data_IF_887771430926
#
_entry.id   IF_887771430926
#
_cell.length_a   1.000
_cell.length_b   1.000
_cell.length_c   1.000
_cell.angle_alpha   90.00
_cell.angle_beta   90.00
_cell.angle_gamma   90.00
#
_symmetry.space_group_name_H-M   'P 1'
#
loop_
_entity.id
_entity.type
_entity.pdbx_description
1 polymer ?
#
# COMPACT_ATOMS: atom_id res chain seq x y z
N UNK A 1 -0.55 -23.11 -24.36
CA UNK A 1 -0.78 -21.35 -25.13
C UNK A 1 -0.93 -20.38 -24.01
N UNK A 2 -0.94 -19.30 -24.40
CA UNK A 2 -1.14 -18.00 -23.27
C UNK A 2 -2.11 -17.52 -23.35
N UNK A 3 -3.71 -17.72 -24.09
CA UNK A 3 -5.06 -17.78 -23.08
C UNK A 3 -4.74 -18.37 -22.39
N UNK A 4 -5.02 -20.01 -22.53
CA UNK A 4 -4.99 -20.45 -21.24
C UNK A 4 -4.77 -20.24 -19.61
N UNK A 5 -2.71 -19.38 -20.18
CA UNK A 5 -1.94 -18.81 -19.13
C UNK A 5 -2.71 -18.01 -18.40
N UNK A 6 -3.37 -16.92 -19.26
CA UNK A 6 -4.13 -15.42 -18.97
C UNK A 6 -5.46 -15.79 -18.19
N UNK A 7 -6.15 -17.07 -18.56
CA UNK A 7 -6.68 -17.46 -17.78
C UNK A 7 -6.82 -18.19 -16.44
N UNK A 8 -6.21 -19.44 -16.81
CA UNK A 8 -5.82 -20.74 -15.71
C UNK A 8 -5.45 -19.70 -14.33
N UNK A 9 -3.95 -18.56 -14.48
CA UNK A 9 -3.20 -18.45 -13.49
C UNK A 9 -4.22 -17.02 -12.55
N UNK A 10 -4.60 -16.13 -13.24
CA UNK A 10 -5.47 -15.34 -12.67
C UNK A 10 -6.86 -16.03 -11.68
N UNK A 11 -7.17 -16.82 -12.04
CA UNK A 11 -8.35 -17.82 -11.77
C UNK A 11 -7.72 -18.72 -10.13
N UNK A 12 -6.16 -19.11 -10.75
CA UNK A 12 -5.93 -19.40 -9.07
C UNK A 12 -5.57 -18.38 -8.17
N UNK A 13 -5.07 -17.34 -9.15
CA UNK A 13 -5.19 -16.16 -8.02
C UNK A 13 -6.31 -15.93 -7.17
N UNK A 14 -7.68 -15.93 -7.96
CA UNK A 14 -8.75 -15.40 -7.26
C UNK A 14 -9.09 -16.49 -6.11
N UNK A 15 -9.01 -17.78 -6.47
CA UNK A 15 -9.27 -19.08 -5.24
C UNK A 15 -8.45 -18.55 -4.06
N UNK A 16 -6.88 -18.51 -4.17
CA UNK A 16 -5.99 -18.05 -3.19
C UNK A 16 -6.03 -16.56 -2.40
N UNK A 17 -6.57 -15.60 -3.13
CA UNK A 17 -7.03 -14.51 -2.37
C UNK A 17 -8.57 -14.89 -1.79
N UNK A 18 -9.61 -15.50 -2.00
CA UNK A 18 -10.89 -15.97 -1.56
C UNK A 18 -10.39 -16.94 -0.51
N UNK A 19 -9.59 -17.45 -0.67
CA UNK A 19 -9.08 -18.48 0.50
C UNK A 19 -8.05 -17.29 1.81
N UNK A 20 -7.80 -16.59 1.47
CA UNK A 20 -7.30 -15.50 2.04
C UNK A 20 -8.08 -14.54 3.23
N UNK A 21 -9.03 -14.30 1.94
CA UNK A 21 -10.12 -13.38 2.56
C UNK A 21 -11.43 -14.14 3.51
N UNK A 22 -11.38 -15.59 3.44
CA UNK A 22 -12.15 -16.47 4.32
C UNK A 22 -11.75 -16.62 5.30
N UNK A 23 -10.51 -16.84 5.48
CA UNK A 23 -9.94 -17.24 7.08
C UNK A 23 -9.49 -15.60 7.44
N UNK A 24 -9.75 -14.71 7.05
CA UNK A 24 -9.75 -13.45 7.54
C UNK A 24 -10.88 -13.65 8.50
N UNK A 25 -11.80 -13.43 7.78
CA UNK A 25 -13.20 -13.29 8.12
C UNK A 25 -14.10 -14.32 8.74
N UNK A 26 -13.78 -15.05 8.67
CA UNK A 26 -14.18 -16.97 9.64
C UNK A 26 -13.15 -16.76 10.81
N UNK A 27 -12.13 -16.48 10.92
CA UNK A 27 -11.20 -16.47 12.33
C UNK A 27 -11.54 -14.61 13.01
N UNK A 28 -11.78 -14.22 12.36
CA UNK A 28 -11.85 -12.88 12.84
C UNK A 28 -10.51 -12.17 13.07
N UNK A 29 -9.46 -12.53 12.30
CA UNK A 29 -8.09 -12.43 12.30
C UNK A 29 -7.52 -10.82 11.91
N UNK A 30 -6.62 -10.20 12.19
CA UNK A 30 -6.43 -9.41 11.47
C UNK A 30 -5.69 -9.17 10.14
N UNK A 31 -6.40 -8.63 9.19
CA UNK A 31 -6.13 -8.96 7.70
C UNK A 31 -4.51 -9.02 7.42
N UNK A 32 -3.34 -8.17 8.22
CA UNK A 32 -1.83 -7.69 7.72
C UNK A 32 -1.36 -8.88 8.17
N UNK A 33 -2.06 -9.84 9.21
CA UNK A 33 -1.08 -11.20 9.96
C UNK A 33 -1.19 -12.40 8.78
N UNK A 34 -2.61 -12.67 8.24
CA UNK A 34 -3.14 -13.08 7.32
C UNK A 34 -2.36 -13.29 6.08
N UNK A 35 -2.62 -11.94 5.47
CA UNK A 35 -1.77 -11.85 4.20
C UNK A 35 -0.21 -11.88 4.05
N UNK A 36 0.35 -11.45 5.57
CA UNK A 36 2.14 -11.65 5.58
C UNK A 36 2.03 -13.50 5.54
N UNK A 37 1.41 -13.94 6.10
CA UNK A 37 1.35 -15.80 5.98
C UNK A 37 1.36 -16.30 5.45
N UNK A 38 0.54 -16.04 4.44
CA UNK A 38 0.19 -16.19 2.99
C UNK A 38 1.33 -15.73 2.04
N UNK A 39 1.39 -14.86 1.85
CA UNK A 39 2.99 -14.39 1.16
C UNK A 39 4.15 -15.25 1.60
N UNK A 40 4.55 -15.32 2.80
CA UNK A 40 5.34 -16.74 3.15
C UNK A 40 4.88 -17.82 2.88
N UNK A 41 3.99 -18.24 2.58
CA UNK A 41 3.65 -19.52 2.50
C UNK A 41 3.66 -19.53 1.00
N UNK A 42 2.94 -19.12 0.02
CA UNK A 42 2.95 -18.85 -1.20
C UNK A 42 4.80 -18.80 -1.92
N UNK A 43 5.20 -17.82 -1.12
CA UNK A 43 6.42 -17.87 -1.50
C UNK A 43 7.33 -19.38 -1.30
N UNK A 44 7.49 -19.70 0.14
CA UNK A 44 7.75 -21.41 0.29
C UNK A 44 6.90 -22.05 -0.82
N UNK A 45 5.89 -22.15 -1.11
CA UNK A 45 5.53 -23.55 -1.68
C UNK A 45 6.23 -22.91 -3.65
N UNK A 46 6.10 -21.57 -4.13
CA UNK A 46 6.73 -21.62 -5.22
C UNK A 46 8.49 -21.75 -5.06
N UNK A 47 9.18 -21.77 -3.83
CA UNK A 47 10.46 -22.23 -3.86
C UNK A 47 10.70 -23.76 -3.88
N UNK A 48 8.99 -24.74 -3.38
CA UNK A 48 9.30 -26.16 -3.00
C UNK A 48 9.06 -26.44 -4.89
N UNK A 49 8.18 -25.33 -5.51
CA UNK A 49 7.79 -25.93 -6.91
C UNK A 49 9.28 -25.77 -7.74
N UNK A 50 10.11 -24.74 -7.43
CA UNK A 50 11.29 -24.38 -8.26
C UNK A 50 12.32 -25.27 -8.24
N UNK A 51 12.56 -25.71 -6.86
CA UNK A 51 13.80 -26.13 -6.61
C UNK A 51 14.55 -25.34 -5.79
N UNK A 52 14.88 -26.23 -4.40
CA UNK A 52 15.62 -25.56 -3.60
C UNK A 52 16.43 -24.24 -3.47
N UNK A 53 16.86 -23.93 -4.74
CA UNK A 53 18.20 -23.53 -4.90
C UNK A 53 17.97 -22.14 -5.45
N UNK A 54 16.92 -21.61 -5.24
CA UNK A 54 16.88 -19.94 -6.11
C UNK A 54 17.04 -20.28 -7.49
N UNK A 55 16.92 -21.06 -8.11
CA UNK A 55 17.04 -21.52 -9.49
C UNK A 55 16.51 -20.54 -10.18
N UNK A 56 16.74 -19.59 -10.84
CA UNK A 56 16.38 -19.05 -12.03
C UNK A 56 16.09 -19.80 -12.81
N UNK A 57 14.76 -20.12 -13.20
CA UNK A 57 14.18 -21.19 -14.26
C UNK A 57 13.93 -20.04 -15.51
N UNK A 58 14.71 -20.82 -16.87
CA UNK A 58 14.50 -19.70 -17.79
C UNK A 58 13.12 -19.95 -18.38
N UNK A 59 12.08 -19.04 -18.65
CA UNK A 59 11.04 -19.04 -18.91
C UNK A 59 11.03 -20.30 -20.30
N UNK A 60 11.67 -20.38 -20.93
CA UNK A 60 12.43 -21.10 -22.43
C UNK A 60 12.42 -22.76 -21.78
N UNK A 61 11.19 -23.38 -21.71
CA UNK A 61 11.57 -24.82 -22.24
C UNK A 61 10.29 -25.20 -22.90
N UNK A 62 10.54 -25.17 -23.77
CA UNK A 62 9.51 -25.59 -24.98
C UNK A 62 9.44 -24.62 -26.23
N UNK A 63 9.28 -25.65 -27.40
CA UNK A 63 9.61 -25.00 -28.30
C UNK A 63 8.22 -24.45 -29.09
N UNK A 64 7.14 -24.51 -28.09
CA UNK A 64 5.68 -23.63 -28.71
C UNK A 64 5.41 -22.37 -27.86
N UNK A 65 6.19 -22.31 -26.61
CA UNK A 65 5.62 -21.20 -25.57
C UNK A 65 6.72 -19.43 -25.79
N UNK A 66 7.63 -19.71 -26.73
CA UNK A 66 8.28 -18.64 -26.85
C UNK A 66 7.51 -17.94 -27.79
N UNK A 67 6.74 -17.59 -29.09
CA UNK A 67 6.00 -16.36 -29.56
C UNK A 67 5.05 -15.88 -29.04
N UNK A 68 4.14 -16.93 -28.05
CA UNK A 68 2.93 -16.48 -27.59
C UNK A 68 3.55 -15.41 -26.35
N UNK A 69 4.34 -15.89 -25.51
CA UNK A 69 4.68 -14.69 -24.60
C UNK A 69 5.90 -13.83 -24.90
N UNK A 70 5.89 -13.40 -26.19
CA UNK A 70 7.29 -12.79 -26.56
C UNK A 70 5.68 -11.72 -27.34
N UNK A 71 4.42 -12.48 -27.41
CA UNK A 71 3.49 -11.15 -27.87
C UNK A 71 3.27 -10.39 -26.87
N UNK A 72 3.49 -10.88 -25.93
CA UNK A 72 2.87 -10.24 -24.28
C UNK A 72 4.41 -9.16 -23.88
N UNK A 73 5.17 -9.31 -24.28
CA UNK A 73 6.31 -8.14 -24.57
C UNK A 73 6.04 -7.04 -25.32
N UNK A 74 5.46 -7.86 -26.47
CA UNK A 74 5.61 -6.85 -27.67
C UNK A 74 5.01 -5.76 -27.62
N UNK A 75 5.85 -4.24 -28.67
CA UNK A 75 4.97 -3.10 -28.13
C UNK A 75 3.96 -3.02 -29.32
N UNK A 76 2.83 -2.82 -28.84
CA UNK A 76 1.38 -2.48 -29.73
C UNK A 76 1.82 -1.41 -30.60
N UNK A 77 1.61 -1.30 -31.71
CA UNK A 77 2.05 -0.20 -32.91
C UNK A 77 2.91 0.58 -32.61
N UNK A 78 4.44 0.04 -31.78
CA UNK A 78 5.52 0.78 -31.40
C UNK A 78 5.85 1.72 -30.80
N UNK A 79 4.50 1.51 -29.87
CA UNK A 79 4.20 3.04 -28.56
C UNK A 79 3.72 2.22 -27.39
N UNK A 80 3.10 1.31 -27.15
CA UNK A 80 2.41 0.60 -26.30
C UNK A 80 2.96 -0.28 -25.76
N UNK A 81 3.79 -0.93 -25.04
CA UNK A 81 3.81 -1.61 -24.30
C UNK A 81 2.59 -2.34 -23.58
N UNK A 82 2.09 -3.94 -24.54
CA UNK A 82 1.00 -4.39 -23.35
C UNK A 82 1.04 -4.89 -22.46
N UNK A 83 2.13 -4.71 -21.52
CA UNK A 83 1.56 -4.69 -20.28
C UNK A 83 0.85 -3.66 -19.32
N UNK A 84 1.11 -2.77 -20.47
CA UNK A 84 0.77 -1.10 -19.89
C UNK A 84 -0.96 -1.40 -20.32
N UNK A 85 -1.30 -1.84 -21.67
CA UNK A 85 -2.57 -2.12 -21.93
C UNK A 85 -3.51 -3.23 -21.04
N UNK A 86 -3.09 -3.98 -20.49
CA UNK A 86 -3.40 -4.85 -19.55
C UNK A 86 -3.58 -4.29 -17.98
N UNK A 87 -2.70 -3.29 -17.63
CA UNK A 87 -2.88 -2.03 -16.72
C UNK A 87 -3.92 -1.46 -17.14
N UNK A 88 -4.14 -0.47 -18.15
CA UNK A 88 -5.39 0.09 -18.79
C UNK A 88 -6.67 -0.63 -18.70
N UNK A 89 -6.78 -1.66 -19.05
CA UNK A 89 -7.85 -2.52 -19.13
C UNK A 89 -8.30 -2.48 -17.63
N UNK A 90 -7.20 -2.94 -16.71
CA UNK A 90 -7.43 -3.10 -15.20
C UNK A 90 -7.80 -1.77 -14.89
N UNK A 91 -7.49 -1.02 -14.46
CA UNK A 91 -7.98 0.19 -14.40
C UNK A 91 -9.55 1.10 -14.89
N UNK A 92 -9.70 0.37 -16.44
CA UNK A 92 -10.76 0.81 -16.68
C UNK A 92 -12.13 -0.15 -16.39
N UNK A 93 -11.70 -1.23 -16.02
CA UNK A 93 -12.38 -2.50 -15.36
C UNK A 93 -13.03 -2.10 -13.66
N UNK A 94 -11.84 -1.87 -13.35
CA UNK A 94 -12.22 -1.79 -11.50
C UNK A 94 -13.03 -0.34 -11.88
N UNK A 95 -12.69 1.05 -12.55
CA UNK A 95 -13.04 1.68 -12.17
C UNK A 95 -14.93 1.59 -12.54
N UNK A 96 -15.10 1.21 -13.77
CA UNK A 96 -16.97 0.87 -14.06
C UNK A 96 -17.08 0.30 -12.53
N UNK A 97 -16.62 -0.58 -11.85
CA UNK A 97 -17.19 -1.63 -10.97
C UNK A 97 -16.98 -0.73 -9.94
N UNK A 98 -15.98 0.07 -9.28
CA UNK A 98 -15.94 0.75 -8.12
C UNK A 98 -17.25 2.09 -8.70
N UNK A 99 -17.59 2.60 -9.31
CA UNK A 99 -18.18 3.50 -9.89
C UNK A 99 -19.60 3.24 -9.86
N UNK A 100 -20.00 2.38 -10.92
CA UNK A 100 -21.21 1.88 -11.17
C UNK A 100 -21.54 1.05 -10.56
N UNK A 101 -21.09 -0.13 -9.90
CA UNK A 101 -21.69 -1.09 -9.24
C UNK A 101 -21.95 -0.72 -7.72
N UNK A 102 -23.00 -1.50 -7.07
CA UNK A 102 -23.27 -1.63 -5.89
C UNK A 102 -21.63 -2.38 -4.98
N UNK A 103 -21.33 -3.18 -5.47
CA UNK A 103 -20.09 -3.21 -4.82
C UNK A 103 -19.42 -2.34 -4.19
N UNK A 104 -18.67 -1.82 -5.40
CA UNK A 104 -17.61 -0.44 -5.27
C UNK A 104 -18.92 0.10 -3.70
N UNK A 105 -19.97 0.55 -3.93
CA UNK A 105 -20.17 1.33 -2.58
C UNK A 105 -20.74 0.57 -1.44
N UNK A 106 -20.64 -0.63 -1.67
CA UNK A 106 -20.03 -1.03 -0.20
C UNK A 106 -18.84 -1.46 -0.04
N UNK A 107 -17.62 -1.46 -0.53
CA UNK A 107 -16.65 -1.11 -0.07
C UNK A 107 -15.93 0.06 0.51
N UNK A 108 -16.63 1.00 0.12
CA UNK A 108 -16.46 2.48 0.58
C UNK A 108 -17.28 2.47 2.39
N UNK A 109 -18.48 1.78 2.08
CA UNK A 109 -18.72 1.88 3.28
C UNK A 109 -18.35 1.03 4.41
N UNK A 110 -18.41 -0.20 3.84
CA UNK A 110 -17.05 -0.86 4.81
C UNK A 110 -16.39 -0.02 5.34
N UNK A 111 -15.11 0.38 4.52
CA UNK A 111 -14.38 1.15 5.11
C UNK A 111 -14.32 2.34 5.53
N UNK A 112 -15.52 2.95 5.50
CA UNK A 112 -15.69 4.23 6.59
C UNK A 112 -16.01 3.85 7.80
N UNK A 113 -17.31 2.53 8.05
CA UNK A 113 -17.40 1.92 9.42
C UNK A 113 -17.99 0.38 8.98
N UNK A 114 -17.22 -0.57 9.48
CA UNK A 114 -17.47 -1.89 9.50
C UNK A 114 -18.96 -2.24 10.17
N UNK A 115 -18.94 -1.80 11.22
CA UNK A 115 -19.84 -2.00 12.30
C UNK A 115 -21.29 -1.74 11.78
N UNK A 116 -21.35 -0.03 11.47
CA UNK A 116 -22.02 0.57 10.85
C UNK A 116 -23.04 -0.26 9.37
N UNK A 117 -21.71 -0.52 8.70
CA UNK A 117 -22.27 -0.90 7.08
C UNK A 117 -23.04 -2.28 7.75
N UNK A 118 -22.79 -3.12 8.87
CA UNK A 118 -22.79 -4.79 9.18
C UNK A 118 -24.75 -4.34 9.44
N UNK A 119 -25.16 -3.03 10.41
CA UNK A 119 -25.89 -2.83 11.03
C UNK A 119 -27.13 -2.72 10.17
N UNK A 120 -26.57 -2.41 8.80
CA UNK A 120 -27.27 -1.53 7.53
C UNK A 120 -27.74 -2.70 6.69
N UNK A 121 -27.33 -3.84 7.16
CA UNK A 121 -27.62 -5.23 6.21
C UNK A 121 -26.89 -5.16 5.09
N UNK A 122 -25.57 -4.74 4.97
CA UNK A 122 -24.53 -4.64 3.72
C UNK A 122 -23.92 -6.39 4.12
N UNK A 123 -23.94 -7.07 3.46
CA UNK A 123 -22.87 -8.86 3.96
C UNK A 123 -21.46 -8.43 3.63
N UNK A 124 -21.02 -7.73 4.72
CA UNK A 124 -19.46 -7.31 5.26
C UNK A 124 -18.73 -8.54 4.40
N UNK A 125 -18.97 -9.65 5.12
CA UNK A 125 -17.95 -10.47 4.78
C UNK A 125 -17.93 -11.05 3.81
N UNK A 126 -18.94 -10.81 2.88
CA UNK A 126 -18.72 -11.49 1.37
C UNK A 126 -18.27 -10.47 0.34
N UNK A 127 -18.11 -9.03 0.92
CA UNK A 127 -17.73 -7.99 0.63
C UNK A 127 -15.95 -8.18 0.84
N UNK A 128 -15.77 -8.26 1.84
CA UNK A 128 -14.52 -8.45 2.33
C UNK A 128 -13.14 -9.86 1.18
N UNK A 129 -14.30 -11.01 1.45
CA UNK A 129 -13.87 -12.15 0.58
C UNK A 129 -13.48 -11.79 -0.85
N UNK A 130 -14.59 -11.53 -1.32
CA UNK A 130 -14.73 -10.99 -3.06
C UNK A 130 -13.28 -9.48 -2.81
N UNK A 131 -12.85 -8.50 -2.40
CA UNK A 131 -12.10 -7.85 -2.31
C UNK A 131 -10.61 -8.45 -2.03
N UNK A 132 -10.16 -9.76 -1.58
CA UNK A 132 -9.33 -10.40 -1.38
C UNK A 132 -8.97 -10.96 -2.81
N UNK A 133 -10.09 -11.78 -3.04
CA UNK A 133 -10.58 -12.47 -4.31
C UNK A 133 -9.81 -11.76 -5.31
N UNK A 134 -10.78 -10.58 -5.94
CA UNK A 134 -9.77 -9.34 -7.25
C UNK A 134 -8.23 -9.12 -7.03
N UNK A 135 -8.01 -8.96 -5.60
CA UNK A 135 -6.81 -8.42 -5.40
C UNK A 135 -5.71 -9.72 -5.77
N UNK A 136 -5.78 -10.96 -5.52
CA UNK A 136 -5.70 -12.16 -5.81
C UNK A 136 -5.03 -12.31 -7.07
N UNK A 137 -6.36 -12.04 -7.66
CA UNK A 137 -6.48 -11.84 -9.73
C UNK A 137 -5.40 -11.21 -10.38
N UNK A 138 -5.51 -10.44 -9.81
CA UNK A 138 -4.67 -8.78 -9.96
C UNK A 138 -3.47 -8.93 -9.80
N UNK A 139 -2.57 -9.07 -8.52
CA UNK A 139 -1.34 -10.17 -8.28
C UNK A 139 -0.69 -11.15 -9.13
N UNK A 140 -2.01 -12.04 -9.31
CA UNK A 140 -1.25 -13.16 -9.94
C UNK A 140 -1.56 -12.86 -11.81
N UNK A 141 -2.30 -12.05 -11.97
CA UNK A 141 -2.06 -11.42 -14.37
C UNK A 141 -0.77 -10.23 -13.65
N UNK A 142 -0.45 -9.51 -13.05
CA UNK A 142 0.75 -8.73 -13.03
C UNK A 142 1.88 -9.65 -12.90
N UNK A 143 2.04 -10.62 -11.96
CA UNK A 143 2.97 -11.95 -12.19
C UNK A 143 3.28 -12.20 -13.39
N UNK A 144 2.37 -12.84 -14.49
CA UNK A 144 2.43 -13.05 -15.48
C UNK A 144 3.01 -12.08 -16.19
N UNK A 145 2.64 -11.09 -16.98
CA UNK A 145 3.60 -9.58 -17.00
C UNK A 145 4.66 -9.47 -16.73
N UNK A 146 5.10 -9.65 -14.94
CA UNK A 146 6.77 -9.36 -14.70
C UNK A 146 7.64 -10.20 -15.42
N UNK A 147 6.70 -11.91 -15.29
CA UNK A 147 7.82 -12.93 -15.64
C UNK A 147 7.82 -12.79 -16.98
N UNK A 148 6.90 -12.17 -17.69
CA UNK A 148 7.17 -12.68 -19.51
C UNK A 148 7.98 -11.49 -19.76
N UNK A 149 8.14 -9.98 -18.99
CA UNK A 149 8.97 -9.09 -19.01
C UNK A 149 10.56 -9.44 -18.89
N UNK A 150 10.61 -10.15 -17.73
CA UNK A 150 11.99 -10.34 -17.39
C UNK A 150 12.49 -11.59 -18.13
N UNK A 151 11.83 -12.93 -18.66
CA UNK A 151 12.26 -13.81 -19.54
C UNK A 151 12.57 -14.87 -18.48
N UNK A 152 12.61 -14.68 -16.91
CA UNK A 152 13.14 -15.21 -15.72
C UNK A 152 11.99 -15.64 -14.72
N UNK A 153 11.26 -16.86 -14.24
CA UNK A 153 10.82 -17.47 -13.05
C UNK A 153 11.94 -17.21 -12.09
N UNK A 154 12.17 -16.21 -11.07
CA UNK A 154 12.49 -16.34 -9.63
C UNK A 154 11.30 -16.05 -8.50
N UNK A 155 11.96 -17.25 -7.54
CA UNK A 155 10.71 -17.45 -6.49
C UNK A 155 10.30 -15.97 -5.69
N UNK A 156 11.54 -15.29 -5.66
CA UNK A 156 11.54 -13.85 -4.75
C UNK A 156 11.37 -12.72 -5.68
N UNK A 157 10.82 -12.87 -7.35
CA UNK A 157 11.04 -12.09 -8.13
C UNK A 157 9.80 -11.39 -7.75
N UNK A 158 10.04 -10.44 -7.36
CA UNK A 158 8.87 -9.19 -7.13
C UNK A 158 8.79 -8.96 -5.51
N UNK A 159 9.63 -9.15 -4.60
CA UNK A 159 9.88 -8.85 -3.41
C UNK A 159 10.24 -7.38 -3.00
N UNK A 160 9.32 -6.77 -2.23
CA UNK A 160 9.26 -5.13 -2.27
C UNK A 160 8.25 -4.65 -3.19
N UNK A 161 7.86 -5.24 -4.53
CA UNK A 161 7.02 -4.26 -4.88
C UNK A 161 5.34 -4.58 -4.20
N UNK A 162 5.39 -5.50 -2.90
CA UNK A 162 4.29 -5.06 -1.91
C UNK A 162 4.16 -4.18 -1.30
N UNK A 163 5.47 -2.96 -1.25
CA UNK A 163 5.72 -1.95 -0.55
C UNK A 163 5.04 -1.28 -1.21
N UNK A 164 6.01 -1.47 -2.75
CA UNK A 164 5.73 -0.57 -3.43
C UNK A 164 4.32 0.36 -4.18
N UNK A 165 3.58 -1.15 -3.94
CA UNK A 165 2.21 -1.01 -4.14
C UNK A 165 1.63 -0.10 -3.62
N UNK A 166 1.82 -0.31 -1.97
CA UNK A 166 1.08 0.44 -0.68
C UNK A 166 1.79 1.61 -0.91
N UNK A 167 2.73 2.11 -0.83
CA UNK A 167 3.43 3.76 -1.55
C UNK A 167 3.11 4.23 -2.70
N UNK A 168 2.39 3.82 -3.33
CA UNK A 168 2.40 4.02 -4.57
C UNK A 168 0.44 4.83 -4.49
N UNK A 169 -0.31 3.68 -4.05
CA UNK A 169 -1.77 4.15 -3.84
C UNK A 169 -2.13 4.98 -2.68
N UNK A 170 -0.97 5.19 -1.45
CA UNK A 170 -0.94 5.98 -0.36
C UNK A 170 -0.84 7.44 -0.85
N UNK A 171 0.05 7.81 -1.29
CA UNK A 171 0.99 8.61 -2.29
C UNK A 171 -0.70 9.37 -3.15
N UNK A 172 -1.10 8.42 -3.77
CA UNK A 172 -2.36 8.53 -4.34
C UNK A 172 -3.62 9.21 -3.61
N UNK A 173 -3.36 9.34 -2.55
CA UNK A 173 -4.76 9.96 -1.13
C UNK A 173 -5.37 8.76 -0.48
N UNK A 174 -5.17 7.38 -1.12
CA UNK A 174 -6.12 6.33 -0.40
C UNK A 174 -5.61 6.19 0.83
N UNK A 175 -6.73 6.38 1.99
CA UNK A 175 -6.48 6.20 3.21
C UNK A 175 -6.21 4.73 3.43
N UNK A 176 -5.18 4.43 4.68
CA UNK A 176 -4.82 3.24 5.40
C UNK A 176 -5.47 2.82 6.33
N UNK A 177 -6.01 3.85 7.40
CA UNK A 177 -7.29 3.50 8.31
C UNK A 177 -8.64 3.45 7.16
N UNK A 178 -8.84 3.61 6.04
CA UNK A 178 -10.33 3.47 5.31
C UNK A 178 -11.06 4.46 5.24
N UNK A 179 -12.37 4.32 4.28
CA UNK A 179 -13.34 5.07 4.62
C UNK A 179 -12.79 6.26 3.21
N UNK A 180 -11.73 6.70 3.06
CA UNK A 180 -11.65 7.27 1.91
C UNK A 180 -10.39 6.97 0.92
N UNK A 181 -10.80 7.30 -0.64
CA UNK A 181 -9.62 7.15 -1.66
C UNK A 181 -10.39 6.77 -2.97
N UNK A 182 -9.71 7.57 -4.05
CA UNK A 182 -9.97 7.55 -5.21
C UNK A 182 -9.20 6.71 -6.31
N UNK A 183 -9.86 5.60 -7.33
CA UNK A 183 -9.06 4.95 -7.95
C UNK A 183 -8.27 6.14 -9.09
N UNK A 184 -8.56 7.06 -9.26
CA UNK A 184 -7.85 8.41 -10.32
C UNK A 184 -6.73 8.57 -9.06
N UNK A 185 -6.76 9.11 -8.00
CA UNK A 185 -5.50 9.57 -7.31
C UNK A 185 -4.78 8.47 -6.94
N UNK A 186 -4.98 7.11 -7.06
CA UNK A 186 -4.19 5.60 -7.08
C UNK A 186 -3.29 5.67 -8.64
N UNK A 187 -4.00 6.28 -9.78
CA UNK A 187 -3.54 6.11 -10.67
C UNK A 187 -2.20 6.88 -10.69
N UNK A 188 -2.68 8.02 -10.66
CA UNK A 188 -1.70 9.21 -10.26
C UNK A 188 -0.34 9.17 -9.86
N UNK A 189 -0.94 8.09 -8.62
CA UNK A 189 0.41 7.99 -6.89
C UNK A 189 1.01 6.76 -7.79
N UNK A 190 0.75 5.96 -8.67
CA UNK A 190 1.39 4.86 -9.23
C UNK A 190 2.38 5.35 -10.44
N UNK A 191 1.47 6.46 -11.16
CA UNK A 191 2.48 7.08 -12.07
C UNK A 191 3.53 7.96 -11.41
N UNK A 192 3.40 8.85 -10.12
CA UNK A 192 4.46 9.34 -10.17
C UNK A 192 5.63 8.77 -9.37
N UNK A 193 4.97 7.28 -8.26
CA UNK A 193 5.81 5.80 -8.19
C UNK A 193 6.47 5.68 -9.20
N UNK A 194 6.09 5.06 -10.01
CA UNK A 194 6.59 4.73 -11.70
C UNK A 194 8.00 5.36 -12.35
N UNK A 195 7.20 6.63 -11.82
CA UNK A 195 8.51 7.43 -12.73
C UNK A 195 9.88 7.86 -11.92
N UNK A 196 9.66 7.83 -10.18
CA UNK A 196 10.42 8.07 -9.58
C UNK A 196 11.60 7.38 -9.56
N UNK A 197 11.04 5.80 -9.78
CA UNK A 197 11.63 4.72 -9.61
C UNK A 197 12.93 4.72 -10.96
N UNK A 198 12.22 5.09 -11.90
CA UNK A 198 12.50 5.18 -13.33
C UNK A 198 13.99 6.37 -13.08
N UNK A 199 13.51 7.81 -13.00
CA UNK A 199 14.52 8.44 -12.60
C UNK A 199 16.00 8.12 -11.54
N UNK A 200 15.21 7.39 -10.17
CA UNK A 200 16.32 6.95 -9.61
C UNK A 200 17.23 5.99 -10.17
N UNK A 201 16.57 5.25 -11.09
CA UNK A 201 17.62 3.91 -11.96
C UNK A 201 18.40 4.55 -12.92
N UNK A 202 17.85 5.89 -14.08
CA UNK A 202 18.44 6.41 -14.76
C UNK A 202 20.12 7.29 -14.11
N UNK A 203 19.33 7.60 -12.92
CA UNK A 203 20.81 8.40 -12.11
C UNK A 203 21.76 6.89 -12.02
N UNK A 204 21.31 5.92 -12.31
CA UNK A 204 22.51 5.13 -11.88
C UNK A 204 22.52 4.67 -10.13
N UNK A 205 21.39 5.15 -9.49
CA UNK A 205 21.56 5.40 -8.11
C UNK A 205 21.61 3.49 -7.62
N UNK A 206 22.32 3.43 -6.80
CA UNK A 206 22.34 2.25 -6.18
C UNK A 206 21.16 1.41 -5.48
N UNK A 207 21.21 0.20 -6.06
CA UNK A 207 19.49 -0.58 -5.37
C UNK A 207 19.32 -0.55 -4.15
N UNK A 208 20.42 -0.65 -3.09
CA UNK A 208 20.47 -0.79 -2.11
C UNK A 208 19.66 0.81 -1.63
N UNK A 209 20.70 1.54 -2.08
CA UNK A 209 19.99 2.98 -1.80
C UNK A 209 18.66 3.50 -2.42
N UNK A 210 18.42 2.85 -3.23
CA UNK A 210 16.66 3.09 -4.21
C UNK A 210 16.04 2.23 -2.83
N UNK A 211 16.19 1.29 -1.93
CA UNK A 211 15.46 0.70 -0.74
C UNK A 211 15.21 1.90 0.32
N UNK A 212 16.35 2.41 0.35
CA UNK A 212 16.24 3.57 1.77
C UNK A 212 15.45 4.42 1.48
N UNK A 213 15.72 4.91 -0.07
CA UNK A 213 14.82 5.98 -0.29
C UNK A 213 12.85 5.95 -0.72
N UNK A 214 12.87 4.82 -0.69
CA UNK A 214 11.39 3.80 -0.94
C UNK A 214 10.92 3.79 0.37
N UNK A 215 11.29 3.24 1.25
CA UNK A 215 10.89 3.04 2.67
C UNK A 215 11.23 5.05 3.00
N UNK A 216 12.00 5.99 3.08
CA UNK A 216 11.70 7.07 3.49
C UNK A 216 10.24 7.40 3.16
N UNK A 217 10.20 7.29 1.65
CA UNK A 217 8.99 8.36 0.85
C UNK A 217 7.52 7.04 1.79
N UNK A 218 7.78 5.95 2.49
CA UNK A 218 6.40 5.47 2.08
C UNK A 218 6.35 6.22 3.49
N UNK A 219 7.62 6.46 4.98
CA UNK A 219 7.41 7.03 6.11
C UNK A 219 6.77 8.11 5.79
N UNK A 220 7.27 9.38 4.91
CA UNK A 220 6.59 10.51 5.04
C UNK A 220 5.25 9.91 4.43
N UNK A 221 4.99 9.72 3.44
CA UNK A 221 3.57 9.95 3.19
C UNK A 221 2.50 9.40 3.77
N UNK A 222 2.71 8.21 4.61
CA UNK A 222 1.93 7.90 6.78
C UNK A 222 1.68 8.70 7.21
N UNK A 223 3.14 9.63 7.52
CA UNK A 223 3.65 10.59 8.43
C UNK A 223 2.26 11.93 8.13
N UNK A 224 1.97 12.21 6.73
CA UNK A 224 1.65 13.50 5.77
C UNK A 224 -0.35 13.01 5.97
N UNK A 225 -0.25 11.65 6.23
CA UNK A 225 -1.93 11.31 6.09
C UNK A 225 -2.28 10.73 6.97
N UNK A 226 -1.91 10.44 8.13
CA UNK A 226 -1.88 10.29 9.73
C UNK A 226 -2.23 11.80 10.58
N UNK A 227 -0.94 12.87 9.80
CA UNK A 227 -1.07 13.95 10.54
C UNK A 227 -1.96 15.26 9.78
N UNK A 228 -3.20 15.74 10.50
CA UNK A 228 -3.69 17.04 10.50
C UNK A 228 -2.43 17.59 10.42
N UNK A 229 -2.02 17.91 9.82
CA UNK A 229 -0.63 19.22 9.85
C UNK A 229 -0.22 19.93 10.81
N UNK A 230 -1.73 20.54 11.32
CA UNK A 230 -1.60 21.09 12.52
C UNK A 230 -1.11 20.60 13.78
N UNK A 231 -1.18 19.36 14.11
CA UNK A 231 -0.94 18.55 15.18
C UNK A 231 0.55 18.44 15.17
N UNK A 232 1.60 18.38 14.37
CA UNK A 232 3.02 18.02 13.98
C UNK A 232 3.54 19.78 14.62
N UNK A 233 2.81 20.97 14.27
CA UNK A 233 3.04 22.39 14.50
C UNK A 233 2.86 22.84 16.09
N UNK A 234 2.12 21.79 16.77
CA UNK A 234 1.30 22.35 17.96
C UNK A 234 2.51 22.47 19.16
N UNK A 235 3.41 21.62 18.93
CA UNK A 235 4.67 21.65 20.03
C UNK A 235 5.75 22.80 19.93
N UNK A 236 5.35 23.43 18.43
CA UNK A 236 6.19 24.83 18.26
C UNK A 236 5.52 26.00 18.21
N UNK A 237 4.41 25.95 18.21
CA UNK A 237 3.45 26.83 18.65
C UNK A 237 3.42 27.39 20.37
N UNK A 238 3.48 26.14 21.47
CA UNK A 238 3.51 26.79 22.81
C UNK A 238 4.80 27.53 23.32
N UNK A 239 5.75 26.87 22.80
CA UNK A 239 6.68 27.56 22.59
C UNK A 239 7.17 29.00 22.62
N UNK A 240 6.40 29.62 21.60
CA UNK A 240 6.50 31.09 21.19
C UNK A 240 5.16 32.00 22.43
N UNK A 241 4.08 31.73 22.94
CA UNK A 241 3.63 32.11 24.07
C UNK A 241 4.16 32.31 25.30
N UNK A 242 5.31 31.12 25.72
CA UNK A 242 5.77 31.42 26.59
C UNK A 242 6.64 32.16 26.87
N UNK A 243 7.36 32.89 25.69
CA UNK A 243 8.31 33.75 26.22
C UNK A 243 7.63 35.15 26.35
N UNK A 244 6.39 35.15 25.39
CA UNK A 244 5.67 36.82 25.90
C UNK A 244 5.18 37.38 26.95
N UNK A 245 5.07 36.73 28.31
CA UNK A 245 4.44 37.00 29.44
C UNK A 245 5.88 37.69 30.24
N UNK A 246 5.89 39.50 30.17
CA UNK A 246 7.07 39.62 31.26
C UNK A 246 5.85 39.97 32.03
N UNK A 247 4.91 40.03 32.42
CA UNK A 247 4.22 39.62 33.66
C UNK A 247 3.91 38.93 34.55
N UNK A 248 4.25 37.13 34.79
CA UNK A 248 4.69 36.90 35.78
C UNK A 248 5.99 36.65 36.21
N UNK A 249 7.16 37.57 36.18
CA UNK A 249 8.19 37.96 36.78
C UNK A 249 7.91 38.93 37.80
N UNK A 250 6.97 39.89 37.45
CA UNK A 250 6.69 41.11 39.09
C UNK A 250 5.82 40.26 39.87
N UNK A 251 4.96 39.04 40.07
CA UNK A 251 4.05 38.65 40.76
C UNK A 251 5.74 37.82 42.26
N UNK A 252 6.29 37.26 41.52
CA UNK A 252 7.17 36.33 42.37
C UNK A 252 7.94 37.36 42.90
N UNK A 253 8.75 38.69 42.25
CA UNK A 253 9.15 39.65 43.24
C UNK A 253 8.32 40.90 44.30
N UNK A 254 7.18 40.60 43.86
CA UNK A 254 6.09 41.23 45.18
C UNK A 254 6.10 40.57 46.55
N UNK A 255 5.70 39.03 46.16
CA UNK A 255 5.61 38.36 47.33
C UNK A 255 6.50 37.83 48.48
N UNK A 256 7.93 38.61 47.67
CA UNK A 256 9.16 38.18 48.78
C UNK A 256 9.86 39.69 49.24
N UNK A 257 9.04 40.26 49.29
CA UNK A 257 9.20 41.83 49.85
C UNK A 257 8.33 41.77 51.08
N UNK A 258 7.20 41.27 51.12
CA UNK A 258 6.24 41.22 52.06
C UNK A 258 6.01 40.79 53.42
N UNK A 259 6.73 39.58 53.14
CA UNK A 259 7.11 38.27 54.25
C UNK A 259 8.14 38.97 55.07
N UNK A 260 9.50 39.40 54.75
CA UNK A 260 10.51 39.97 55.86
C UNK A 260 9.89 41.38 56.46
N UNK A 261 9.14 42.18 56.35
CA UNK A 261 8.22 43.27 56.98
C UNK A 261 7.56 42.48 58.49
N UNK A 262 6.97 41.20 58.19
CA UNK A 262 6.21 40.86 59.26
C UNK A 262 6.85 40.20 60.56
N UNK A 263 7.98 40.30 60.46
CA UNK A 263 8.94 38.70 61.44
C UNK A 263 10.05 39.70 62.44
N UNK A 264 9.96 40.95 62.36
CA UNK A 264 11.06 42.25 62.82
C UNK A 264 9.58 42.57 64.49
N UNK A 265 8.70 42.56 64.81
CA UNK A 265 7.86 42.78 65.71
C UNK A 265 7.27 41.76 66.82
N UNK A 266 7.74 41.36 67.14
CA UNK A 266 7.51 40.57 68.36
C UNK A 266 8.50 40.05 69.40
N UNK A 267 9.17 40.67 70.37
CA UNK A 267 9.65 40.01 71.59
C UNK A 267 9.39 40.86 72.93
N UNK A 268 8.99 40.56 73.63
CA UNK A 268 9.57 41.08 74.78
C UNK A 268 10.56 40.01 75.90
#
# INVERSE_FOLDING_TARGET
GVPALLVAVPCAGLAVGAVSGAIIVAGRLQPFIVTLAMMVGMLGLSRLTAGQDSAVLPVYAGTNATEDIELLRSMLWGVLPVPGLFFLAAVAVFAVLLRLTVFGRYVYAIGGNEEAARLSGIPVDRVKIAAYAFSGMLATLAGILYVAQYRQGKPDAGAGLELDAIAAVVIGGTSLMGGRGALAGTLVGVLIFGLLSNILQLHNINSNLQLVFKGAIIIVTVLLQERNLADLLAPFRTARTARRDPAARTEATGQQGSSLIHREGTQP
#
